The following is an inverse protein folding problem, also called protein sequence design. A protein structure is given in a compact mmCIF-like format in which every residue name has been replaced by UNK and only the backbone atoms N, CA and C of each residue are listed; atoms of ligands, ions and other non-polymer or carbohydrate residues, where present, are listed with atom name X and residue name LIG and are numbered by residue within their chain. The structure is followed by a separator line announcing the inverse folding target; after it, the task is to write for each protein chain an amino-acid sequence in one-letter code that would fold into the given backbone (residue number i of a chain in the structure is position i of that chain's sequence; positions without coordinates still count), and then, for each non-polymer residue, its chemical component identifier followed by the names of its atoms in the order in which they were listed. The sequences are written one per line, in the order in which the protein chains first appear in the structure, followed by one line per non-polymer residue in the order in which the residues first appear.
data_IF_668966913193
#
_entry.id   IF_668966913193
#
_cell.length_a   1.000
_cell.length_b   1.000
_cell.length_c   1.000
_cell.angle_alpha   90.00
_cell.angle_beta   90.00
_cell.angle_gamma   90.00
#
_symmetry.space_group_name_H-M   'P 1'
#
loop_
_entity.id
_entity.type
_entity.pdbx_description
1 polymer ?
#
# COMPACT_ATOMS: atom_id res chain seq x y z
N UNK A 1 6.32 -5.78 -23.62
CA UNK A 1 5.76 -4.73 -22.39
C UNK A 1 6.54 -3.96 -22.30
N UNK A 2 6.27 -2.63 -22.96
CA UNK A 2 6.68 -1.24 -22.42
C UNK A 2 6.71 -0.83 -20.92
N UNK A 3 7.68 -0.45 -19.98
CA UNK A 3 7.26 -0.29 -18.71
C UNK A 3 6.75 1.08 -18.83
N UNK A 4 6.07 1.79 -17.91
CA UNK A 4 5.59 3.43 -17.74
C UNK A 4 7.08 3.79 -16.95
N UNK A 5 7.30 3.30 -16.04
CA UNK A 5 8.14 3.67 -15.00
C UNK A 5 9.52 3.22 -14.98
N UNK A 6 10.32 3.15 -16.28
CA UNK A 6 11.35 1.76 -15.94
C UNK A 6 12.55 2.23 -15.58
N UNK A 7 13.15 3.19 -14.95
CA UNK A 7 13.68 3.70 -13.73
C UNK A 7 13.47 3.41 -12.72
N UNK A 8 11.84 2.99 -12.15
CA UNK A 8 11.41 2.30 -10.93
C UNK A 8 11.65 1.01 -10.54
N UNK A 9 11.52 0.78 -11.37
CA UNK A 9 11.59 -0.97 -11.37
C UNK A 9 12.30 -1.64 -12.68
N UNK A 10 12.62 -3.13 -12.09
CA UNK A 10 13.30 -3.88 -13.60
C UNK A 10 12.69 -5.26 -13.02
N UNK A 11 13.29 -6.14 -14.00
CA UNK A 11 12.79 -7.49 -14.04
C UNK A 11 13.43 -7.90 -13.46
N UNK A 12 13.01 -9.18 -12.71
CA UNK A 12 14.08 -10.09 -11.76
C UNK A 12 14.65 -11.11 -13.02
N UNK A 13 14.24 -11.12 -14.08
CA UNK A 13 15.00 -11.70 -15.66
C UNK A 13 16.47 -10.99 -15.46
N UNK A 14 15.80 -9.69 -15.41
CA UNK A 14 17.08 -8.39 -16.47
C UNK A 14 18.13 -8.46 -15.08
N UNK A 15 18.10 -8.72 -13.92
CA UNK A 15 18.55 -8.87 -12.88
C UNK A 15 20.16 -9.85 -12.35
N UNK A 16 21.32 -9.74 -12.66
CA UNK A 16 22.76 -10.93 -12.54
C UNK A 16 22.32 -10.88 -10.66
N UNK A 17 22.54 -12.48 -10.59
CA UNK A 17 22.19 -13.62 -9.57
C UNK A 17 23.50 -12.73 -8.64
N UNK A 18 24.57 -12.03 -8.64
CA UNK A 18 25.19 -11.48 -8.03
C UNK A 18 25.14 -10.04 -7.15
N UNK A 19 23.84 -9.36 -8.25
CA UNK A 19 23.64 -7.83 -7.36
C UNK A 19 22.04 -8.23 -7.00
N UNK A 20 21.53 -9.32 -5.94
CA UNK A 20 20.66 -9.01 -5.21
C UNK A 20 21.04 -8.23 -3.98
N UNK A 21 20.27 -6.68 -4.34
CA UNK A 21 20.10 -5.61 -3.05
C UNK A 21 18.80 -6.21 -2.08
N UNK A 22 18.46 -5.24 -1.37
CA UNK A 22 17.52 -5.52 -0.42
C UNK A 22 16.08 -6.30 -0.21
N UNK A 23 16.21 -7.09 -1.85
CA UNK A 23 14.65 -7.76 -1.88
C UNK A 23 15.26 -9.37 -2.24
N UNK A 24 16.05 -10.00 -1.02
CA UNK A 24 16.75 -11.62 -1.80
C UNK A 24 15.50 -12.45 -2.30
N UNK A 25 14.02 -11.98 -1.65
CA UNK A 25 12.77 -13.15 -1.40
C UNK A 25 12.33 -13.23 -2.91
N UNK A 26 12.66 -11.80 -3.57
CA UNK A 26 11.80 -11.95 -4.55
C UNK A 26 12.52 -12.68 -6.01
N UNK A 27 13.59 -13.22 -6.10
CA UNK A 27 14.25 -13.99 -6.58
C UNK A 27 14.03 -15.04 -6.63
N UNK A 28 14.16 -15.86 -5.59
CA UNK A 28 13.12 -17.06 -5.12
C UNK A 28 11.56 -17.56 -5.86
N UNK A 29 10.83 -16.09 -5.54
CA UNK A 29 9.38 -16.47 -5.90
C UNK A 29 8.80 -16.08 -7.20
N UNK A 30 9.54 -15.21 -8.14
CA UNK A 30 9.36 -14.51 -9.11
C UNK A 30 9.51 -15.46 -10.34
N UNK A 31 10.24 -16.43 -10.67
CA UNK A 31 10.70 -17.25 -11.72
C UNK A 31 10.73 -16.43 -13.17
N UNK A 32 11.48 -15.56 -12.90
CA UNK A 32 11.94 -13.88 -13.45
C UNK A 32 10.38 -13.38 -14.18
N UNK A 33 9.59 -13.49 -13.47
CA UNK A 33 8.32 -12.43 -14.47
C UNK A 33 8.01 -11.17 -13.62
N UNK A 34 8.34 -11.07 -12.24
CA UNK A 34 7.86 -10.53 -11.59
C UNK A 34 8.87 -9.22 -11.44
N UNK A 35 8.57 -7.53 -10.95
CA UNK A 35 9.47 -6.58 -11.23
C UNK A 35 9.90 -6.06 -9.41
N UNK A 36 11.38 -6.12 -9.60
CA UNK A 36 11.76 -5.77 -8.35
C UNK A 36 12.05 -4.22 -8.33
N UNK A 37 11.91 -3.71 -7.59
CA UNK A 37 11.96 -2.03 -7.47
C UNK A 37 13.21 -1.41 -7.19
N UNK A 38 13.79 -0.33 -7.46
CA UNK A 38 15.23 -0.06 -7.50
C UNK A 38 15.29 0.46 -5.93
N UNK A 39 16.70 0.66 -5.39
CA UNK A 39 16.82 1.03 -3.95
C UNK A 39 16.60 1.76 -3.62
N UNK A 40 16.70 3.23 -4.37
CA UNK A 40 16.31 4.68 -4.03
C UNK A 40 14.59 4.13 -3.82
N UNK A 41 13.85 3.41 -4.85
CA UNK A 41 12.14 3.63 -5.17
C UNK A 41 11.96 2.57 -3.66
N UNK A 42 12.87 1.88 -3.24
CA UNK A 42 12.34 1.07 -1.91
C UNK A 42 12.48 1.93 -0.27
N UNK A 43 13.55 2.48 -1.10
CA UNK A 43 13.92 3.33 0.36
C UNK A 43 13.16 4.68 0.57
N UNK A 44 12.33 5.48 -0.90
CA UNK A 44 11.34 6.58 -0.28
C UNK A 44 10.40 5.64 0.22
N UNK A 45 9.72 4.46 -0.02
CA UNK A 45 8.55 3.86 -0.12
C UNK A 45 8.34 3.28 1.41
N UNK A 46 9.90 3.41 2.20
CA UNK A 46 10.25 3.29 3.71
C UNK A 46 8.99 4.22 4.44
N UNK A 47 9.51 5.47 3.77
CA UNK A 47 8.97 6.90 4.25
C UNK A 47 7.90 7.20 3.81
N UNK A 48 6.98 6.44 2.92
CA UNK A 48 5.76 6.58 2.88
C UNK A 48 4.96 5.90 3.81
N UNK A 49 5.41 4.55 3.97
CA UNK A 49 5.07 3.70 5.02
C UNK A 49 4.90 4.43 6.90
N UNK A 50 6.09 5.05 6.87
CA UNK A 50 6.55 6.04 7.75
C UNK A 50 5.16 7.04 7.96
N UNK A 51 5.32 7.56 6.90
CA UNK A 51 4.00 8.65 6.37
C UNK A 51 2.55 8.46 7.25
N UNK A 52 2.45 7.11 6.53
CA UNK A 52 1.05 6.40 6.55
C UNK A 52 0.54 6.46 7.77
N UNK A 53 1.90 5.26 8.78
CA UNK A 53 1.82 5.49 10.46
C UNK A 53 1.51 6.32 10.55
N UNK A 54 2.22 7.80 11.22
CA UNK A 54 1.89 8.97 11.29
C UNK A 54 0.32 9.60 11.79
N UNK A 55 -0.04 9.52 9.84
CA UNK A 55 -1.18 9.78 9.79
C UNK A 55 -2.52 9.15 10.10
N UNK A 56 -2.51 7.77 10.70
CA UNK A 56 -3.51 6.49 11.12
C UNK A 56 -2.95 6.56 12.36
N UNK A 57 -2.15 7.27 12.99
CA UNK A 57 -1.90 6.99 14.40
C UNK A 57 -2.54 7.81 15.83
N UNK A 58 -3.22 7.22 16.36
CA UNK A 58 -3.09 6.00 17.15
C UNK A 58 -4.23 4.61 16.21
N UNK A 59 -5.06 5.21 15.83
CA UNK A 59 -6.39 4.60 14.99
C UNK A 59 -6.82 4.75 13.63
N UNK A 60 -7.08 3.94 12.66
CA UNK A 60 -7.28 4.54 11.29
C UNK A 60 -8.14 5.61 11.22
N UNK A 61 -7.26 6.53 10.27
CA UNK A 61 -8.21 8.19 10.45
C UNK A 61 -9.39 7.52 9.67
N UNK A 62 -10.82 8.07 9.99
CA UNK A 62 -11.88 8.11 9.43
C UNK A 62 -12.67 9.20 9.27
N UNK A 63 -11.98 10.07 8.77
CA UNK A 63 -12.56 11.28 8.04
C UNK A 63 -13.05 10.88 6.49
N UNK A 64 -13.93 11.68 5.94
CA UNK A 64 -14.27 11.40 4.60
C UNK A 64 -13.15 11.57 4.01
N UNK A 65 -13.06 11.23 2.67
CA UNK A 65 -11.85 11.28 1.44
C UNK A 65 -10.59 10.54 2.11
N UNK A 66 -10.15 9.93 3.16
CA UNK A 66 -8.89 9.68 4.02
C UNK A 66 -8.07 9.37 3.13
N UNK A 67 -7.91 8.55 1.86
CA UNK A 67 -7.08 8.25 0.80
C UNK A 67 -6.92 9.48 -0.18
N UNK A 68 -7.71 10.72 -0.15
CA UNK A 68 -7.48 11.68 -1.35
C UNK A 68 -6.77 13.02 -0.02
N UNK A 69 -7.13 12.38 1.28
CA UNK A 69 -6.13 13.69 2.08
C UNK A 69 -4.85 12.98 2.52
N UNK A 70 -4.64 11.66 2.57
CA UNK A 70 -3.04 10.99 2.43
C UNK A 70 -2.53 10.90 1.42
N UNK A 71 -3.31 10.91 0.17
CA UNK A 71 -2.27 11.03 -0.92
C UNK A 71 -1.49 13.18 -1.33
N UNK A 72 -2.29 13.29 -0.27
CA UNK A 72 -2.18 14.99 -0.29
C UNK A 72 -1.16 15.09 0.24
N UNK A 73 -0.41 14.55 1.43
CA UNK A 73 0.38 14.19 2.70
C UNK A 73 1.74 13.62 1.71
N UNK A 74 1.72 12.98 0.92
CA UNK A 74 2.94 12.63 -0.09
C UNK A 74 3.10 13.49 -1.20
N UNK A 75 1.75 14.39 -1.43
CA UNK A 75 2.13 14.98 -2.82
C UNK A 75 3.08 16.19 -2.56
N UNK A 76 2.36 16.60 -0.83
CA UNK A 76 3.50 17.96 -0.70
C UNK A 76 4.82 17.21 -0.06
N UNK A 77 5.09 16.31 0.17
CA UNK A 77 6.49 16.00 0.62
C UNK A 77 7.50 15.38 -0.87
N UNK A 78 6.91 14.43 -1.53
CA UNK A 78 7.13 14.07 -3.07
C UNK A 78 6.63 14.41 -4.40
N UNK A 79 5.64 15.29 -4.47
CA UNK A 79 5.15 15.74 -5.52
C UNK A 79 5.80 16.09 -6.88
N UNK A 80 7.50 16.35 -6.49
CA UNK A 80 8.71 16.75 -7.27
C UNK A 80 9.07 15.52 -7.49
N UNK A 81 9.10 14.54 -7.12
CA UNK A 81 9.47 13.50 -7.29
C UNK A 81 8.91 12.01 -7.97
N UNK A 82 7.56 12.23 -7.74
CA UNK A 82 6.75 11.23 -8.06
C UNK A 82 5.76 11.72 -8.98
N UNK A 83 5.27 11.36 -9.58
CA UNK A 83 3.78 11.36 -10.84
C UNK A 83 2.82 11.03 -10.06
N UNK A 84 1.79 12.23 -9.43
CA UNK A 84 0.28 12.10 -8.58
C UNK A 84 -0.09 10.28 -8.79
N UNK A 85 0.09 9.70 -10.18
CA UNK A 85 -1.04 8.53 -9.99
C UNK A 85 0.06 7.35 -9.11
N UNK A 86 1.88 7.20 -9.05
CA UNK A 86 1.89 6.98 -8.24
C UNK A 86 2.13 6.93 -6.92
N UNK A 87 1.65 8.32 -6.14
CA UNK A 87 1.33 8.10 -5.43
C UNK A 87 0.10 7.97 -4.62
N UNK A 88 -0.62 8.02 -5.44
CA UNK A 88 -2.20 7.86 -5.38
C UNK A 88 -2.64 6.04 -5.61
N UNK A 89 -1.98 5.47 -5.96
CA UNK A 89 -1.66 3.70 -6.09
C UNK A 89 -1.10 3.75 -4.98
N UNK A 90 -0.16 4.19 -4.02
CA UNK A 90 0.95 3.87 -3.07
C UNK A 90 -0.17 4.17 -1.86
N UNK A 91 -1.32 5.30 -1.99
CA UNK A 91 -1.99 5.57 -0.85
C UNK A 91 -3.40 4.81 -0.26
N UNK A 92 -4.04 4.40 -1.82
CA UNK A 92 -4.36 3.58 -2.28
C UNK A 92 -4.72 2.15 -1.95
N UNK A 93 -3.55 1.51 -1.84
CA UNK A 93 -3.63 0.09 -2.08
C UNK A 93 -2.78 0.39 -0.38
N UNK A 94 -2.39 0.71 -0.16
CA UNK A 94 -1.99 0.53 1.78
C UNK A 94 -3.06 0.90 2.66
N UNK A 95 -3.74 1.61 2.13
CA UNK A 95 -5.02 1.96 3.21
C UNK A 95 -5.88 0.65 3.15
N UNK A 96 -6.13 0.14 2.08
CA UNK A 96 -6.64 -1.01 1.71
C UNK A 96 -6.19 -2.29 2.28
N UNK A 97 -4.72 -2.52 1.84
CA UNK A 97 -3.98 -3.36 2.98
C UNK A 97 -4.80 -3.39 4.48
N UNK A 98 -4.54 -2.29 5.34
CA UNK A 98 -4.69 -1.53 6.65
C UNK A 98 -6.27 -1.97 6.47
N UNK A 99 -7.52 -1.89 6.02
CA UNK A 99 -8.54 -1.79 5.92
C UNK A 99 -8.88 -3.93 6.01
N UNK A 100 -8.35 -4.74 5.35
CA UNK A 100 -8.12 -5.72 5.10
C UNK A 100 -7.74 -6.62 6.79
N UNK A 101 -6.56 -6.30 6.87
CA UNK A 101 -6.28 -6.61 8.26
C UNK A 101 -6.76 -5.87 9.53
N UNK A 102 -7.35 -4.85 9.73
CA UNK A 102 -8.00 -4.56 11.23
C UNK A 102 -9.58 -6.08 10.75
N UNK A 103 -10.56 -5.82 9.46
CA UNK A 103 -11.18 -6.72 8.96
C UNK A 103 -10.82 -8.16 9.55
N UNK A 104 -9.87 -8.83 9.45
CA UNK A 104 -9.39 -10.17 9.82
C UNK A 104 -9.30 -10.25 11.12
N UNK A 105 -9.01 -9.03 11.45
CA UNK A 105 -8.54 -8.75 13.26
C UNK A 105 -10.06 -8.97 13.89
N UNK A 106 -10.74 -7.89 13.28
CA UNK A 106 -12.28 -8.33 13.94
C UNK A 106 -13.33 -9.79 13.77
N UNK A 107 -12.64 -10.28 12.53
CA UNK A 107 -13.49 -12.04 12.58
C UNK A 107 -12.78 -12.53 13.33
N UNK A 108 -10.95 -12.56 13.38
CA UNK A 108 -10.09 -13.16 14.40
C UNK A 108 -11.20 -13.43 15.75
N UNK A 109 -11.29 -11.93 16.45
CA UNK A 109 -11.65 -11.45 17.82
C UNK A 109 -13.08 -11.81 18.20
N UNK A 110 -13.94 -11.75 17.03
CA UNK A 110 -15.47 -12.26 16.98
C UNK A 110 -15.86 -13.82 16.51
N UNK A 111 -14.22 -14.47 16.74
CA UNK A 111 -14.61 -15.73 16.18
C UNK A 111 -15.10 -16.41 17.16
N UNK A 112 -15.84 -16.38 18.35
CA UNK A 112 -16.54 -16.71 19.79
C UNK A 112 -17.79 -16.20 19.84
N UNK A 113 -18.38 -15.28 19.33
CA UNK A 113 -19.80 -14.44 19.18
C UNK A 113 -20.01 -13.99 17.76
N UNK A 114 -21.08 -14.78 17.10
CA UNK A 114 -21.76 -14.47 16.07
C UNK A 114 -20.67 -13.84 14.38
N UNK A 115 -21.33 -14.06 13.63
CA UNK A 115 -20.77 -13.32 12.26
C UNK A 115 -21.44 -12.59 12.02
N UNK A 116 -20.43 -11.75 12.04
CA UNK A 116 -20.73 -9.68 11.70
C UNK A 116 -21.15 -10.00 10.10
N UNK A 117 -21.45 -10.67 9.19
CA UNK A 117 -22.15 -10.73 7.82
C UNK A 117 -23.50 -10.21 8.30
N UNK A 118 -24.50 -9.62 9.10
CA UNK A 118 -25.65 -9.96 9.32
C UNK A 118 -25.61 -8.44 10.00
N UNK A 119 -24.83 -7.83 10.15
CA UNK A 119 -24.65 -6.27 10.19
C UNK A 119 -24.61 -5.19 9.08
N UNK A 120 -24.89 -5.81 7.87
CA UNK A 120 -24.68 -4.40 6.68
C UNK A 120 -25.89 -3.66 7.10
N UNK A 121 -25.42 -2.38 6.94
CA UNK A 121 -26.19 -0.98 7.12
C UNK A 121 -27.53 -0.73 7.82
N UNK A 122 -27.35 -0.27 8.60
CA UNK A 122 -27.91 0.90 9.28
C UNK A 122 -28.28 2.21 9.21
N UNK A 123 -28.41 2.53 7.32
CA UNK A 123 -27.90 3.98 7.16
C UNK A 123 -28.77 4.00 5.98
N UNK A 124 -30.69 4.19 6.25
CA UNK A 124 -31.19 4.76 5.34
C UNK A 124 -31.61 5.74 6.41
N UNK A 125 -31.51 6.49 6.10
CA UNK A 125 -32.24 8.09 6.78
C UNK A 125 -33.76 7.84 6.67
N UNK A 126 -34.39 7.53 7.07
CA UNK A 126 -35.92 7.73 6.57
C UNK A 126 -36.12 9.47 6.68
N UNK A 127 -35.94 10.01 5.61
CA UNK A 127 -36.89 11.35 4.89
C UNK A 127 -38.54 11.14 5.23
#
# INVERSE_FOLDING_TARGET
MKLIYPDLVKKTSDIYLNDHGLTPWIYHLSRGGLMVPSNYFLKDWEVFDQKFKEFHLPLLDRHPKVIERFCQVLEDSFGDKYDKAILNLFAKTRTMIRIRYLNAQLEFNTGGSEKIRGKKQIGQFQV
#
